data_IF_161345443188
#
_entry.id   IF_161345443188
#
_cell.length_a   1.000
_cell.length_b   1.000
_cell.length_c   1.000
_cell.angle_alpha   90.00
_cell.angle_beta   90.00
_cell.angle_gamma   90.00
#
_symmetry.space_group_name_H-M   'P 1'
#
loop_
_entity.id
_entity.type
_entity.pdbx_description
1 polymer ?
#
# COMPACT_ATOMS: atom_id res chain seq x y z
N UNK A 1 -31.56 11.51 -8.72
CA UNK A 1 -31.81 12.69 -8.35
C UNK A 1 -30.85 12.66 -6.99
N UNK A 2 -30.70 12.43 -5.89
CA UNK A 2 -30.21 12.44 -4.32
C UNK A 2 -28.97 11.81 -4.52
N UNK A 3 -28.71 11.16 -5.39
CA UNK A 3 -26.86 10.31 -5.63
C UNK A 3 -26.50 10.89 -6.49
N UNK A 4 -27.09 11.58 -7.58
CA UNK A 4 -26.78 12.31 -8.13
C UNK A 4 -25.78 13.74 -7.79
N UNK A 5 -26.94 14.37 -6.99
CA UNK A 5 -26.35 15.66 -6.20
C UNK A 5 -25.44 15.59 -5.22
N UNK A 6 -25.08 13.98 -4.53
CA UNK A 6 -24.35 13.83 -3.77
C UNK A 6 -22.60 13.72 -4.67
N UNK A 7 -23.12 13.29 -5.43
CA UNK A 7 -21.96 13.35 -6.88
C UNK A 7 -21.32 14.02 -6.97
N UNK A 8 -21.83 15.03 -6.98
CA UNK A 8 -21.33 16.93 -8.11
C UNK A 8 -21.42 17.59 -6.87
N UNK A 9 -21.41 17.04 -5.81
CA UNK A 9 -21.43 18.13 -4.39
C UNK A 9 -19.92 17.65 -4.02
N UNK A 10 -19.71 15.94 -3.98
CA UNK A 10 -18.41 15.26 -4.02
C UNK A 10 -17.73 15.95 -4.42
N UNK A 11 -17.62 16.02 -6.16
CA UNK A 11 -16.62 16.31 -6.83
C UNK A 11 -16.08 17.83 -7.02
N UNK A 12 -17.54 18.95 -6.63
CA UNK A 12 -17.51 19.93 -6.05
C UNK A 12 -16.13 20.64 -5.13
N UNK A 13 -16.19 19.52 -3.81
CA UNK A 13 -15.33 19.80 -2.63
C UNK A 13 -14.62 19.74 -2.78
N UNK A 14 -13.83 18.40 -3.75
CA UNK A 14 -12.36 18.07 -4.40
C UNK A 14 -11.69 18.85 -5.03
N UNK A 15 -12.81 19.91 -6.10
CA UNK A 15 -12.62 21.03 -7.02
C UNK A 15 -12.14 22.19 -6.19
N UNK A 16 -12.86 22.10 -4.48
CA UNK A 16 -12.06 23.62 -3.79
C UNK A 16 -11.31 23.23 -3.16
N UNK A 17 -11.09 22.18 -3.10
CA UNK A 17 -9.74 21.57 -1.52
C UNK A 17 -8.45 21.74 -2.68
N UNK A 18 -8.51 21.25 -3.77
CA UNK A 18 -7.37 20.79 -5.07
C UNK A 18 -6.92 21.82 -6.13
N UNK A 19 -8.14 22.30 -6.53
CA UNK A 19 -8.36 23.14 -7.53
C UNK A 19 -8.54 22.29 -8.96
N UNK A 20 -8.35 21.39 -8.78
CA UNK A 20 -8.13 20.07 -9.70
C UNK A 20 -8.98 18.64 -9.25
N UNK A 21 -9.71 17.68 -10.22
CA UNK A 21 -10.06 16.85 -9.84
C UNK A 21 -9.36 16.00 -11.11
N UNK A 22 -8.84 14.84 -10.61
CA UNK A 22 -7.78 14.10 -11.42
C UNK A 22 -9.24 13.37 -12.07
N UNK A 23 -8.40 12.93 -13.07
CA UNK A 23 -9.35 12.08 -14.61
C UNK A 23 -7.83 11.33 -15.16
N UNK A 24 -8.89 10.22 -16.65
CA UNK A 24 -8.33 9.46 -17.06
C UNK A 24 -7.19 10.01 -17.43
N UNK A 25 -6.94 11.41 -17.89
CA UNK A 25 -5.45 12.19 -18.59
C UNK A 25 -4.62 12.59 -17.53
N UNK A 26 -5.18 13.62 -16.41
CA UNK A 26 -4.69 13.97 -15.34
C UNK A 26 -4.28 13.32 -13.85
N UNK A 27 -3.03 13.12 -13.82
CA UNK A 27 -3.09 11.84 -12.68
C UNK A 27 -2.74 13.56 -11.02
N UNK A 28 -3.20 13.44 -9.93
CA UNK A 28 -3.07 14.66 -9.07
C UNK A 28 -1.70 13.96 -7.87
N UNK A 29 -1.02 14.39 -7.40
CA UNK A 29 -0.11 14.29 -6.41
C UNK A 29 -0.19 15.27 -5.54
N UNK A 30 -1.18 14.99 -4.60
CA UNK A 30 -1.44 15.17 -2.95
C UNK A 30 -0.60 15.78 -2.18
N UNK A 31 -0.24 16.32 -1.14
CA UNK A 31 0.66 16.68 -0.12
C UNK A 31 0.44 17.14 1.07
N UNK A 32 0.00 16.35 1.99
CA UNK A 32 -0.35 17.56 3.19
C UNK A 32 0.50 16.83 4.22
N UNK A 33 0.62 17.39 5.79
CA UNK A 33 0.88 17.05 6.55
C UNK A 33 -0.49 16.15 7.20
N UNK A 34 0.18 15.48 8.66
CA UNK A 34 -0.57 14.69 9.06
C UNK A 34 -0.40 14.98 10.66
N UNK A 35 -1.48 14.45 11.65
CA UNK A 35 -1.80 15.21 12.88
C UNK A 35 -0.05 15.19 13.92
N UNK A 36 1.09 14.21 13.36
CA UNK A 36 1.99 13.60 13.92
C UNK A 36 3.14 14.48 13.12
N UNK A 37 2.87 15.30 12.39
CA UNK A 37 3.52 16.46 11.47
C UNK A 37 4.29 15.65 10.36
N UNK A 38 4.06 14.47 10.21
CA UNK A 38 4.55 13.89 8.76
C UNK A 38 3.88 14.17 7.64
N UNK A 39 4.63 13.84 6.50
CA UNK A 39 3.94 14.11 5.21
C UNK A 39 3.60 12.92 4.78
N UNK A 40 2.11 13.41 4.39
CA UNK A 40 1.65 12.48 3.47
C UNK A 40 1.43 12.78 1.79
N UNK A 41 1.83 11.77 0.97
CA UNK A 41 1.67 11.96 -0.40
C UNK A 41 0.87 10.84 -1.16
N UNK A 42 -0.23 11.67 -1.69
CA UNK A 42 -0.87 11.00 -2.49
C UNK A 42 -1.00 11.14 -3.66
N UNK A 43 -0.73 9.89 -4.54
CA UNK A 43 -0.99 9.67 -5.82
C UNK A 43 -2.45 9.37 -6.24
N UNK A 44 -3.22 10.40 -6.90
CA UNK A 44 -4.82 10.09 -7.70
C UNK A 44 -4.68 9.24 -8.81
N UNK A 45 -5.33 7.99 -9.09
CA UNK A 45 -4.74 7.47 -10.15
C UNK A 45 -6.17 6.39 -10.29
N UNK A 46 -6.78 6.89 -11.65
CA UNK A 46 -7.84 5.51 -11.76
C UNK A 46 -7.06 4.44 -12.44
N UNK A 47 -6.15 4.05 -12.39
CA UNK A 47 -5.46 2.93 -13.42
C UNK A 47 -5.62 0.98 -12.82
N UNK A 48 -6.10 1.19 -10.76
CA UNK A 48 -6.50 0.47 -10.09
C UNK A 48 -5.19 -0.40 -9.56
N UNK A 49 -5.48 -1.28 -8.81
CA UNK A 49 -4.07 -1.77 -7.92
C UNK A 49 -3.19 -3.04 -8.43
N UNK A 50 -3.53 -3.85 -9.88
CA UNK A 50 -2.79 -4.30 -10.98
C UNK A 50 -1.99 -3.21 -11.24
N UNK A 51 -2.06 -2.16 -11.62
CA UNK A 51 -0.87 -1.33 -12.11
C UNK A 51 -0.41 -0.31 -10.81
N UNK A 52 -1.08 0.08 -9.53
CA UNK A 52 -0.44 0.63 -8.54
C UNK A 52 0.80 -0.03 -7.49
N UNK A 53 -0.14 -1.36 -7.82
CA UNK A 53 1.00 -2.37 -6.43
C UNK A 53 2.36 -2.47 -7.17
N UNK A 54 2.49 -2.53 -8.40
CA UNK A 54 4.04 -2.73 -8.82
C UNK A 54 4.52 -1.20 -9.07
N UNK A 55 3.99 -0.31 -9.29
CA UNK A 55 4.56 0.90 -8.61
C UNK A 55 4.90 1.39 -7.57
N UNK A 56 3.99 1.10 -6.58
CA UNK A 56 4.26 1.31 -4.95
C UNK A 56 5.46 0.76 -4.34
N UNK A 57 5.69 -0.56 -5.18
CA UNK A 57 6.83 -1.24 -4.93
C UNK A 57 7.96 -0.10 -5.52
N UNK A 58 8.34 -0.01 -6.61
CA UNK A 58 9.48 0.66 -7.52
C UNK A 58 9.43 2.20 -6.40
N UNK A 59 8.53 3.32 -5.99
CA UNK A 59 8.69 4.07 -5.55
C UNK A 59 8.93 4.01 -4.13
N UNK A 60 8.20 2.94 -3.08
CA UNK A 60 9.00 2.38 -1.85
C UNK A 60 10.78 2.46 -1.90
N UNK A 61 11.09 1.40 -2.98
CA UNK A 61 12.40 1.12 -3.43
C UNK A 61 13.11 2.59 -3.41
N UNK A 62 12.99 3.33 -4.42
CA UNK A 62 13.43 4.70 -4.60
C UNK A 62 13.53 5.69 -3.54
N UNK A 63 12.16 5.74 -2.61
CA UNK A 63 12.35 6.40 -1.42
C UNK A 63 13.52 6.09 -0.24
N UNK A 64 13.49 4.42 -0.45
CA UNK A 64 14.44 3.86 0.45
C UNK A 64 16.23 4.01 0.00
N UNK A 65 16.51 4.13 -1.11
CA UNK A 65 17.18 4.52 -1.45
C UNK A 65 17.95 5.69 -1.27
N UNK A 66 17.08 6.56 -1.41
CA UNK A 66 16.92 8.17 -1.56
C UNK A 66 17.52 9.43 -0.14
N UNK A 67 16.34 8.32 0.69
CA UNK A 67 16.15 8.61 2.00
C UNK A 67 16.75 7.83 3.33
N UNK A 68 16.71 6.45 2.84
CA UNK A 68 17.27 5.58 4.22
C UNK A 68 15.82 5.20 4.95
N UNK A 69 14.64 5.61 4.89
CA UNK A 69 13.78 6.14 5.54
C UNK A 69 13.06 4.93 5.43
N UNK A 70 12.45 4.21 6.86
CA UNK A 70 10.85 3.50 6.91
C UNK A 70 10.04 4.52 6.54
N UNK A 71 9.99 4.53 4.84
CA UNK A 71 8.77 4.98 4.74
C UNK A 71 7.86 4.05 4.31
N UNK A 72 6.66 4.27 3.82
CA UNK A 72 5.26 3.14 3.66
C UNK A 72 5.13 3.86 2.64
N UNK A 73 4.82 2.51 1.49
CA UNK A 73 3.93 3.07 0.37
C UNK A 73 2.93 2.07 -0.17
N UNK A 74 1.60 2.14 -0.35
CA UNK A 74 0.26 1.40 -0.33
C UNK A 74 -0.16 1.54 -1.60
N UNK A 75 -0.81 0.70 -2.05
CA UNK A 75 -1.74 0.97 -3.36
C UNK A 75 -2.63 0.68 -2.91
N UNK A 76 -3.63 1.06 -3.27
CA UNK A 76 -5.26 0.95 -3.54
C UNK A 76 -5.94 1.05 -5.18
N UNK A 77 -6.93 0.93 -5.00
CA UNK A 77 -7.73 1.17 -6.71
C UNK A 77 -7.44 2.33 -7.00
N UNK A 78 -7.98 3.11 -6.50
CA UNK A 78 -7.80 4.80 -6.79
C UNK A 78 -6.27 5.63 -6.30
N UNK A 79 -5.77 4.58 -6.49
CA UNK A 79 -4.14 5.32 -6.18
C UNK A 79 -3.38 4.84 -5.21
N UNK A 80 -2.32 5.55 -4.77
CA UNK A 80 -0.55 5.61 -4.27
C UNK A 80 -0.50 6.47 -2.46
N UNK A 81 -0.49 5.52 -1.66
CA UNK A 81 -0.32 6.46 -0.33
C UNK A 81 1.08 6.33 0.00
N UNK A 82 1.79 7.51 0.66
CA UNK A 82 3.14 7.48 0.98
C UNK A 82 2.73 8.17 2.05
N UNK A 83 3.93 7.20 3.20
CA UNK A 83 4.19 8.45 4.46
C UNK A 83 5.47 8.34 4.41
N UNK A 84 6.07 10.07 4.60
CA UNK A 84 7.23 10.32 4.58
C UNK A 84 7.31 10.94 5.70
N UNK A 85 8.51 10.63 6.60
CA UNK A 85 8.86 11.07 8.19
C UNK A 85 8.91 12.92 7.77
N UNK A 86 8.99 13.34 8.83
CA UNK A 86 9.07 14.86 9.12
C UNK A 86 10.35 14.84 8.78
N UNK A 87 10.97 16.00 7.51
CA UNK A 87 12.21 16.37 7.00
C UNK A 87 11.99 17.69 6.91
N UNK A 88 13.38 18.82 7.77
CA UNK A 88 13.24 20.09 7.39
C UNK A 88 13.45 20.18 5.84
N UNK A 89 13.45 19.63 4.58
CA UNK A 89 13.56 19.38 3.09
C UNK A 89 11.98 19.64 2.74
N UNK A 90 11.59 20.21 1.53
CA UNK A 90 10.63 20.21 1.14
C UNK A 90 10.07 18.90 0.58
N UNK A 91 8.87 18.70 1.10
CA UNK A 91 8.28 17.12 0.56
C UNK A 91 8.72 16.48 -0.68
N UNK A 92 8.89 15.43 -1.12
CA UNK A 92 8.70 15.04 -2.31
C UNK A 92 7.49 14.55 -3.19
N UNK A 93 7.82 15.47 -4.25
CA UNK A 93 6.16 15.48 -4.97
C UNK A 93 6.10 14.51 -6.13
N UNK A 94 5.50 14.68 -7.37
CA UNK A 94 5.69 14.19 -8.41
C UNK A 94 7.10 13.03 -8.76
N UNK A 95 8.11 13.57 -8.89
CA UNK A 95 9.45 12.91 -9.54
C UNK A 95 9.32 11.37 -8.99
N UNK A 96 8.50 11.37 -7.47
CA UNK A 96 8.72 10.02 -7.14
C UNK A 96 8.17 9.09 -8.01
N UNK A 97 7.22 9.13 -8.56
CA UNK A 97 6.10 8.21 -9.53
C UNK A 97 6.51 8.07 -10.89
N UNK A 98 7.46 9.46 -11.34
CA UNK A 98 8.07 9.18 -12.32
C UNK A 98 9.48 8.23 -12.66
N UNK A 99 9.48 7.22 -13.90
CA UNK A 99 10.34 6.37 -13.63
C UNK A 99 10.91 6.14 -15.55
N UNK A 100 11.64 5.75 -16.00
CA UNK A 100 12.09 5.38 -17.17
C UNK A 100 11.50 4.02 -17.26
N UNK A 101 11.15 3.61 -18.25
CA UNK A 101 10.23 2.00 -18.10
C UNK A 101 11.28 1.14 -17.81
N UNK A 102 12.12 1.35 -18.67
CA UNK A 102 13.15 -0.29 -18.18
C UNK A 102 13.95 0.00 -16.97
N UNK A 103 14.21 0.85 -16.03
CA UNK A 103 14.19 1.57 -15.12
C UNK A 103 13.30 0.52 -13.63
N UNK A 104 12.31 0.65 -14.23
CA UNK A 104 10.96 0.66 -13.61
C UNK A 104 10.75 -1.01 -13.48
N UNK A 105 10.59 -1.33 -14.96
CA UNK A 105 10.78 -3.06 -15.27
C UNK A 105 11.48 -4.17 -14.07
N UNK A 106 12.85 -3.67 -14.00
CA UNK A 106 14.28 -3.95 -13.31
C UNK A 106 13.94 -3.97 -11.69
N UNK A 107 13.20 -2.49 -11.28
CA UNK A 107 13.09 -2.41 -10.02
C UNK A 107 12.22 -3.28 -9.24
N UNK A 108 11.06 -3.19 -10.27
CA UNK A 108 9.97 -4.12 -9.70
C UNK A 108 10.06 -5.52 -9.88
N UNK A 109 10.64 -6.28 -10.55
CA UNK A 109 11.63 -7.56 -11.00
C UNK A 109 12.39 -7.38 -9.33
N UNK A 110 13.05 -6.80 -9.20
CA UNK A 110 13.87 -7.37 -8.05
C UNK A 110 13.08 -7.17 -6.84
N UNK A 111 12.50 -6.07 -6.61
CA UNK A 111 11.43 -6.04 -5.15
C UNK A 111 10.23 -6.98 -5.07
N UNK A 112 9.88 -7.40 -6.24
CA UNK A 112 8.67 -7.66 -5.88
C UNK A 112 8.77 -9.83 -5.21
N UNK A 113 10.17 -10.09 -5.04
CA UNK A 113 10.51 -11.10 -4.17
C UNK A 113 10.78 -11.18 -3.08
N UNK A 114 10.11 -9.70 -2.66
CA UNK A 114 10.52 -9.47 -1.12
C UNK A 114 8.73 -8.93 -0.48
N UNK A 115 8.10 -8.60 -1.38
CA UNK A 115 6.89 -8.75 -1.10
C UNK A 115 5.58 -9.78 -0.57
N UNK A 116 4.85 -9.42 0.22
CA UNK A 116 3.63 -10.23 1.05
C UNK A 116 3.25 -11.00 -0.09
N UNK A 117 2.84 -10.48 -1.59
CA UNK A 117 2.34 -11.27 -2.44
C UNK A 117 2.99 -12.29 -2.67
N UNK A 118 4.39 -12.35 -3.47
CA UNK A 118 5.48 -13.04 -3.01
C UNK A 118 5.70 -14.09 -2.58
N UNK A 119 5.21 -13.74 -1.04
CA UNK A 119 5.73 -14.71 -0.28
C UNK A 119 3.82 -15.77 0.20
N UNK A 120 3.11 -14.66 -0.60
CA UNK A 120 1.60 -15.83 -0.87
C UNK A 120 1.83 -16.59 -1.65
N UNK A 121 1.53 -16.18 -2.75
CA UNK A 121 2.03 -16.81 -4.41
C UNK A 121 2.88 -18.07 -3.82
N UNK A 122 4.10 -17.77 -3.29
CA UNK A 122 4.50 -19.17 -3.16
C UNK A 122 4.30 -20.41 -2.06
N UNK A 123 3.65 -19.90 -1.44
CA UNK A 123 3.03 -20.45 -0.80
C UNK A 123 2.05 -21.72 -1.07
N UNK A 124 1.22 -20.98 -1.89
CA UNK A 124 0.32 -21.31 -2.59
C UNK A 124 0.78 -22.64 -3.98
N UNK A 125 2.16 -21.87 -4.24
CA UNK A 125 3.08 -22.99 -5.39
C UNK A 125 3.54 -23.68 -5.09
N UNK A 126 3.91 -23.92 -4.19
CA UNK A 126 4.31 -24.87 -3.04
C UNK A 126 3.63 -26.00 -2.55
N UNK A 127 2.59 -25.09 -1.84
CA UNK A 127 1.48 -26.43 -1.41
C UNK A 127 0.78 -27.12 -2.99
N UNK A 128 0.90 -26.36 -4.25
CA UNK A 128 0.64 -27.32 -5.48
C UNK A 128 1.79 -28.62 -5.97
N UNK A 129 2.84 -27.89 -5.63
CA UNK A 129 3.80 -28.39 -6.00
C UNK A 129 4.31 -29.34 -5.12
N UNK A 130 3.72 -29.60 -3.81
CA UNK A 130 3.70 -30.96 -2.57
C UNK A 130 4.70 -30.82 -1.91
N UNK A 131 5.43 -29.81 -2.06
CA UNK A 131 6.67 -29.28 -1.13
C UNK A 131 5.85 -28.81 0.46
N UNK A 132 4.75 -29.09 0.48
CA UNK A 132 4.11 -28.25 1.80
C UNK A 132 3.74 -29.38 2.38
N UNK A 133 3.69 -29.89 3.57
CA UNK A 133 3.01 -31.10 3.92
C UNK A 133 1.11 -30.74 4.03
N UNK A 134 0.79 -31.83 3.30
CA UNK A 134 -0.25 -32.24 3.57
C UNK A 134 -1.78 -31.78 4.09
N UNK A 135 -2.33 -30.57 4.35
CA UNK A 135 -3.33 -30.84 5.47
C UNK A 135 -3.85 -32.25 5.66
N UNK A 136 -3.47 -32.39 6.96
CA UNK A 136 -4.78 -33.97 7.76
C UNK A 136 -5.94 -33.09 7.55
N UNK A 137 -7.04 -33.89 7.25
CA UNK A 137 -8.61 -33.91 7.75
C UNK A 137 -8.92 -33.91 8.99
N UNK A 138 -7.97 -34.39 10.03
CA UNK A 138 -8.42 -34.50 11.07
C UNK A 138 -7.88 -33.72 12.27
N UNK A 139 -6.60 -33.15 11.58
CA UNK A 139 -5.94 -31.88 12.13
C UNK A 139 -6.06 -30.64 11.72
N UNK A 140 -6.71 -29.55 12.52
CA UNK A 140 -6.61 -28.18 11.91
C UNK A 140 -5.00 -27.44 12.03
N UNK A 141 -4.13 -28.02 11.06
CA UNK A 141 -2.94 -26.77 11.18
C UNK A 141 -3.04 -25.37 11.14
N UNK A 142 -3.27 -24.95 12.30
CA UNK A 142 -2.81 -22.98 12.20
C UNK A 142 -2.34 -22.48 11.33
N UNK A 143 -2.94 -21.39 10.89
CA UNK A 143 -2.37 -21.05 9.86
C UNK A 143 -1.47 -20.42 10.31
N UNK A 144 -0.67 -19.84 10.84
CA UNK A 144 0.56 -19.24 11.40
C UNK A 144 2.11 -20.10 11.11
N UNK A 145 1.39 -21.59 11.41
CA UNK A 145 2.55 -22.64 11.53
C UNK A 145 2.68 -22.80 9.85
N UNK A 146 1.59 -22.87 9.10
CA UNK A 146 1.97 -23.19 7.40
C UNK A 146 2.43 -21.97 7.44
N UNK A 147 2.31 -20.94 7.37
CA UNK A 147 2.85 -19.61 6.67
C UNK A 147 4.50 -19.61 7.52
N UNK A 148 4.85 -20.31 8.62
CA UNK A 148 6.02 -20.14 9.39
C UNK A 148 6.98 -21.41 8.05
N UNK A 149 6.31 -22.60 8.22
CA UNK A 149 7.01 -23.60 7.34
C UNK A 149 7.40 -22.69 5.86
N UNK A 150 6.60 -22.36 5.22
CA UNK A 150 6.18 -21.89 3.84
C UNK A 150 7.64 -20.48 3.94
N UNK A 151 7.88 -19.89 4.76
CA UNK A 151 9.07 -19.02 5.36
C UNK A 151 10.25 -19.38 4.87
N UNK A 152 10.10 -20.71 6.17
CA UNK A 152 11.18 -21.10 5.80
C UNK A 152 11.69 -21.96 4.72
N UNK A 153 10.89 -22.68 3.74
CA UNK A 153 10.97 -23.09 2.68
C UNK A 153 11.66 -22.03 1.76
N UNK A 154 10.58 -20.56 1.69
CA UNK A 154 10.92 -19.97 0.67
C UNK A 154 12.47 -19.07 1.16
N UNK A 155 13.16 -18.98 2.18
CA UNK A 155 14.35 -18.41 2.63
C UNK A 155 15.56 -19.68 2.12
N UNK A 156 14.68 -20.52 1.69
CA UNK A 156 15.80 -21.80 1.81
C UNK A 156 16.13 -21.74 -0.29
N UNK A 157 14.63 -21.72 -0.92
CA UNK A 157 14.63 -21.62 -2.29
C UNK A 157 14.99 -19.95 -3.04
N UNK A 158 15.29 -19.46 -2.03
CA UNK A 158 15.70 -17.95 -2.85
C UNK A 158 17.06 -18.12 -2.95
N UNK A 159 17.81 -19.21 -2.49
CA UNK A 159 19.33 -19.19 -2.60
C UNK A 159 19.43 -19.90 -4.19
N UNK A 160 18.11 -20.50 -4.72
CA UNK A 160 18.74 -21.21 -6.28
C UNK A 160 17.67 -20.46 -6.57
N UNK A 161 18.33 -19.19 -7.62
CA UNK A 161 17.00 -18.26 -8.33
C UNK A 161 16.50 -18.77 -9.71
N UNK A 162 17.19 -20.10 -10.12
CA UNK A 162 16.74 -20.90 -10.84
C UNK A 162 15.50 -21.77 -10.60
N UNK A 163 15.10 -21.97 -9.36
CA UNK A 163 13.99 -22.65 -8.64
C UNK A 163 12.82 -22.87 -9.80
N UNK A 164 12.14 -23.59 -10.20
CA UNK A 164 10.62 -23.53 -10.87
C UNK A 164 9.87 -22.61 -10.13
N UNK A 165 9.60 -23.29 -8.85
CA UNK A 165 8.49 -22.72 -8.13
C UNK A 165 9.06 -20.96 -7.69
N UNK A 166 10.17 -20.80 -7.52
CA UNK A 166 10.30 -19.56 -7.71
C UNK A 166 9.71 -18.77 -8.97
N UNK A 167 10.53 -18.93 -10.08
CA UNK A 167 10.29 -18.66 -11.29
C UNK A 167 8.71 -18.23 -11.51
N UNK A 168 7.92 -19.45 -11.26
CA UNK A 168 6.71 -19.66 -11.51
C UNK A 168 6.06 -18.80 -10.71
N UNK A 169 6.73 -18.29 -9.03
CA UNK A 169 5.67 -17.43 -8.64
C UNK A 169 6.27 -15.83 -8.86
N UNK A 170 7.74 -15.51 -9.60
CA UNK A 170 7.58 -13.96 -10.08
C UNK A 170 6.89 -14.11 -11.02
N UNK A 171 6.54 -14.82 -12.05
CA UNK A 171 5.83 -14.97 -13.42
C UNK A 171 4.45 -14.63 -13.19
N UNK A 172 3.73 -15.67 -12.03
CA UNK A 172 2.21 -15.05 -11.61
C UNK A 172 2.42 -13.54 -10.84
N UNK A 173 3.12 -13.26 -9.98
CA UNK A 173 3.05 -11.70 -9.57
C UNK A 173 3.04 -10.96 -10.39
N UNK A 174 4.21 -10.80 -11.50
CA UNK A 174 3.99 -9.85 -12.56
C UNK A 174 3.08 -9.82 -13.83
N UNK A 175 2.81 -11.30 -13.96
CA UNK A 175 1.77 -11.36 -15.22
C UNK A 175 0.44 -11.61 -14.74
N UNK A 176 0.08 -12.22 -14.00
CA UNK A 176 -1.17 -12.34 -13.41
C UNK A 176 -2.34 -11.66 -11.89
N UNK A 177 -1.33 -10.81 -11.49
CA UNK A 177 -1.43 -9.88 -10.38
C UNK A 177 -1.40 -9.01 -10.60
N UNK A 178 -0.18 -8.30 -11.19
CA UNK A 178 0.46 -6.97 -11.29
C UNK A 178 0.24 -7.21 -13.03
N UNK A 179 0.03 -6.01 -13.57
CA UNK A 179 -0.08 -5.33 -14.98
C UNK A 179 1.20 -4.51 -15.12
N UNK A 180 2.46 -5.46 -14.93
CA UNK A 180 3.43 -4.34 -15.42
C UNK A 180 3.47 -3.73 -16.88
N UNK A 181 3.11 -4.53 -17.30
CA UNK A 181 2.50 -3.88 -19.06
C UNK A 181 2.12 -2.63 -19.50
N UNK A 182 1.03 -2.69 -18.46
CA UNK A 182 0.19 -1.32 -18.45
C UNK A 182 1.20 -0.62 -17.53
N UNK A 183 1.57 -0.78 -16.71
CA UNK A 183 2.80 0.41 -15.77
C UNK A 183 3.44 1.12 -16.96
N UNK A 184 3.88 0.15 -17.49
CA UNK A 184 4.93 0.65 -18.69
C UNK A 184 4.23 1.63 -19.70
N UNK A 185 3.62 1.17 -20.02
CA UNK A 185 2.72 2.01 -21.07
C UNK A 185 2.47 3.19 -20.46
N UNK A 186 1.88 3.50 -19.23
CA UNK A 186 1.28 5.06 -18.46
C UNK A 186 2.87 5.57 -18.25
N UNK A 187 3.98 4.78 -18.03
CA UNK A 187 5.12 5.91 -17.67
C UNK A 187 5.61 6.29 -19.17
N UNK A 188 5.73 5.64 -20.18
CA UNK A 188 6.01 6.39 -21.36
C UNK A 188 4.73 7.30 -21.62
N UNK A 189 3.30 7.59 -21.77
CA UNK A 189 2.36 8.18 -21.94
C UNK A 189 2.97 9.49 -20.79
N UNK A 190 3.13 9.13 -19.65
CA UNK A 190 3.77 10.43 -18.83
C UNK A 190 4.97 11.37 -19.51
N UNK A 191 5.53 10.65 -19.87
CA UNK A 191 6.95 10.91 -20.83
C UNK A 191 6.81 11.67 -21.75
N UNK A 192 5.98 11.32 -22.85
CA UNK A 192 5.18 11.54 -24.32
C UNK A 192 4.47 12.68 -23.72
N UNK A 193 3.86 13.01 -22.49
CA UNK A 193 2.92 14.19 -22.42
C UNK A 193 1.19 14.26 -22.94
N UNK A 194 0.93 12.55 -23.42
CA UNK A 194 -0.62 12.22 -23.39
C UNK A 194 -1.17 12.49 -22.04
N UNK A 195 -0.36 11.89 -21.11
CA UNK A 195 -1.01 12.34 -19.57
C UNK A 195 -0.03 12.96 -18.69
N UNK A 196 -0.77 13.47 -17.96
CA UNK A 196 -0.12 14.69 -16.99
C UNK A 196 -0.30 14.67 -15.43
N UNK A 197 0.77 15.01 -14.90
CA UNK A 197 0.55 15.17 -13.58
C UNK A 197 0.75 16.66 -12.74
N UNK A 198 -0.42 16.64 -12.08
CA UNK A 198 -0.46 18.04 -11.41
C UNK A 198 0.06 17.66 -9.89
N UNK A 199 0.42 18.99 -9.28
CA UNK A 199 0.79 18.88 -7.80
C UNK A 199 0.40 19.60 -7.03
N UNK A 200 -0.52 19.65 -5.68
CA UNK A 200 -0.93 19.80 -4.77
C UNK A 200 -0.38 19.91 -3.38
N UNK A 201 -0.57 21.04 -2.67
CA UNK A 201 0.04 21.36 -1.13
C UNK A 201 -1.74 21.25 -0.45
N UNK A 202 -2.59 20.61 0.76
CA UNK A 202 -3.47 20.96 0.86
C UNK A 202 -3.03 20.83 2.62
N UNK A 203 -3.60 22.10 3.10
CA UNK A 203 -3.56 22.01 4.87
C UNK A 203 -4.01 21.27 5.52
N UNK A 204 -5.28 20.51 4.53
CA UNK A 204 -5.76 18.56 5.00
C UNK A 204 -6.20 17.74 3.69
N UNK A 205 -6.26 16.33 4.46
CA UNK A 205 -6.48 15.81 2.80
C UNK A 205 -7.83 16.26 2.34
N UNK A 206 -7.72 16.15 1.11
CA UNK A 206 -8.96 16.22 0.14
C UNK A 206 -10.60 15.18 0.64
N UNK A 207 -11.14 15.19 -0.36
CA UNK A 207 -12.19 14.06 0.13
C UNK A 207 -12.09 12.85 -0.70
N UNK A 208 -11.37 12.92 -2.19
CA UNK A 208 -10.56 11.76 -2.37
C UNK A 208 -9.23 11.13 -1.75
N UNK A 209 -8.34 11.75 -0.85
CA UNK A 209 -7.28 11.51 -0.40
C UNK A 209 -7.85 11.06 1.33
N UNK A 210 -9.21 11.30 1.49
CA UNK A 210 -9.65 11.27 3.16
C UNK A 210 -10.07 9.40 2.48
N UNK A 211 -10.65 9.35 1.49
CA UNK A 211 -11.05 8.52 1.19
C UNK A 211 -9.86 7.39 1.14
N UNK A 212 -9.12 7.05 0.24
CA UNK A 212 -7.86 6.45 0.12
C UNK A 212 -7.20 6.18 1.68
N UNK A 213 -6.83 7.26 2.14
CA UNK A 213 -6.65 7.07 3.87
C UNK A 213 -7.02 6.29 4.53
N UNK A 214 -8.90 6.16 4.52
CA UNK A 214 -9.85 5.58 5.38
C UNK A 214 -9.18 3.84 4.39
N UNK A 215 -9.48 3.56 3.61
CA UNK A 215 -8.96 2.51 3.15
C UNK A 215 -7.67 1.74 3.52
N UNK A 216 -6.75 2.02 3.32
CA UNK A 216 -5.11 2.65 4.18
C UNK A 216 -5.63 2.03 5.34
N UNK A 217 -6.12 2.81 6.25
CA UNK A 217 -6.84 2.49 7.75
C UNK A 217 -7.12 0.85 7.94
N UNK A 218 -8.40 1.11 7.18
CA UNK A 218 -9.46 -0.10 6.83
C UNK A 218 -8.54 -1.79 6.57
N UNK A 219 -7.46 -1.59 5.89
CA UNK A 219 -6.97 -2.68 5.45
C UNK A 219 -5.77 -3.21 6.42
N UNK A 220 -5.05 -1.87 7.69
CA UNK A 220 -4.45 -2.74 8.15
C UNK A 220 -5.47 -2.95 9.95
N UNK A 221 -6.72 -2.75 9.48
CA UNK A 221 -7.28 -3.37 10.93
C UNK A 221 -7.81 -4.45 10.34
N UNK A 222 -8.31 -4.90 9.04
CA UNK A 222 -9.24 -5.98 8.92
C UNK A 222 -8.53 -7.23 7.51
N UNK A 223 -7.69 -6.73 7.34
CA UNK A 223 -7.30 -7.61 6.02
C UNK A 223 -5.54 -7.97 6.46
N UNK A 224 -5.41 -7.98 7.92
CA UNK A 224 -3.99 -8.44 8.33
C UNK A 224 -4.25 -9.78 8.55
N UNK A 225 -3.08 -10.82 8.47
CA UNK A 225 -3.04 -11.98 9.05
C UNK A 225 -2.41 -12.41 10.13
N UNK A 226 -1.91 -10.71 10.47
CA UNK A 226 -1.28 -10.79 11.66
C UNK A 226 -1.52 -10.68 13.12
N UNK A 227 -1.25 -11.22 14.11
CA UNK A 227 -1.73 -11.53 15.37
C UNK A 227 -2.23 -10.05 15.65
N UNK A 228 -3.89 -10.13 16.32
CA UNK A 228 -4.90 -9.01 16.70
C UNK A 228 -4.10 -8.01 17.42
N UNK A 229 -2.72 -8.41 19.14
CA UNK A 229 -1.67 -7.46 19.09
C UNK A 229 -1.54 -6.64 17.97
N UNK A 230 -0.27 -7.10 17.29
CA UNK A 230 0.09 -6.78 16.47
C UNK A 230 -0.37 -5.51 15.02
N UNK A 231 -2.17 -6.30 15.06
CA UNK A 231 -2.70 -5.52 14.50
C UNK A 231 -3.23 -4.24 14.80
N UNK A 232 -3.47 -4.41 16.28
CA UNK A 232 -3.93 -3.03 17.54
C UNK A 232 -2.76 -2.46 17.37
N UNK A 233 -1.27 -2.68 17.31
CA UNK A 233 -0.15 -2.00 18.08
C UNK A 233 0.25 -0.77 16.71
N UNK A 234 -0.51 -1.29 15.38
CA UNK A 234 -0.16 -0.90 13.90
C UNK A 234 -1.02 -0.31 13.68
N UNK A 235 -2.54 -0.12 14.47
CA UNK A 235 -3.25 0.72 14.50
C UNK A 235 -3.51 1.84 15.11
N UNK A 236 -3.14 1.60 16.39
CA UNK A 236 -2.53 2.69 17.53
C UNK A 236 -1.11 3.73 16.44
N UNK A 237 -0.78 3.47 15.79
CA UNK A 237 0.59 4.07 15.33
C UNK A 237 -0.19 4.88 13.81
N UNK A 238 -1.55 4.63 13.74
CA UNK A 238 -1.93 5.57 12.67
C UNK A 238 -2.48 6.25 13.05
N UNK A 239 -3.18 7.57 11.85
CA UNK A 239 -3.65 8.63 12.35
C UNK A 239 -5.02 8.69 13.12
N UNK A 240 -4.71 9.32 14.73
CA UNK A 240 -5.97 8.97 15.85
C UNK A 240 -7.33 9.73 15.68
N UNK A 241 -7.14 10.80 14.46
CA UNK A 241 -8.56 11.16 13.92
C UNK A 241 -9.38 10.15 13.67
N UNK A 242 -8.31 9.84 12.08
CA UNK A 242 -8.72 8.59 11.21
C UNK A 242 -9.75 7.71 11.89
N UNK A 243 -8.84 7.08 12.77
CA UNK A 243 -9.46 5.88 13.94
C UNK A 243 -10.76 6.17 14.48
N UNK A 244 -10.66 7.78 15.25
CA UNK A 244 -12.08 7.82 15.70
C UNK A 244 -13.06 7.74 14.73
N UNK A 245 -12.77 8.59 13.43
CA UNK A 245 -13.84 8.32 12.44
C UNK A 245 -14.44 7.40 12.15
N UNK A 246 -13.62 6.28 12.01
CA UNK A 246 -13.37 4.66 11.42
C UNK A 246 -14.54 3.77 12.33
N UNK A 247 -13.57 3.87 13.85
CA UNK A 247 -13.96 2.90 15.17
C UNK A 247 -15.31 3.77 16.07
N UNK A 248 -15.38 4.76 16.07
CA UNK A 248 -16.32 5.40 16.89
C UNK A 248 -15.65 5.46 18.54
N UNK A 249 -15.72 6.35 19.46
CA UNK A 249 -15.10 5.87 20.32
C UNK A 249 -15.15 4.87 21.45
N UNK A 250 -16.55 3.87 21.05
CA UNK A 250 -16.61 2.94 21.83
C UNK A 250 -15.78 1.84 21.52
N UNK A 251 -15.46 1.71 19.95
CA UNK A 251 -14.51 0.79 19.39
C UNK A 251 -13.02 0.90 19.59
N UNK A 252 -12.63 2.02 19.85
CA UNK A 252 -11.50 2.71 20.16
C UNK A 252 -10.94 2.43 21.85
N UNK A 253 -11.83 2.16 22.78
CA UNK A 253 -12.04 1.62 23.83
C UNK A 253 -11.94 0.10 23.74
N UNK A 254 -12.61 -0.58 23.35
CA UNK A 254 -12.17 -2.02 22.98
C UNK A 254 -10.74 -2.00 22.38
N UNK A 255 -10.39 -1.66 21.34
CA UNK A 255 -8.64 -1.71 20.98
C UNK A 255 -7.90 -1.49 21.78
N UNK A 256 -7.60 -0.51 23.29
CA UNK A 256 -6.88 -0.48 24.31
C UNK A 256 -7.32 -1.56 25.12
N UNK A 257 -5.73 -2.45 25.87
CA UNK A 257 -5.64 -3.15 26.82
C UNK A 257 -5.97 -2.55 27.98
N UNK A 258 -7.10 -2.70 28.73
CA UNK A 258 -7.45 -1.93 30.41
C UNK A 258 -6.10 -1.89 31.11
N UNK A 259 -5.33 -3.58 31.47
CA UNK A 259 -4.49 -3.28 31.65
C UNK A 259 -2.93 -2.33 31.91
N UNK A 260 -2.84 -2.06 30.47
CA UNK A 260 -1.79 -1.87 29.59
C UNK A 260 -1.59 -0.23 29.88
N UNK A 261 -3.39 0.71 30.29
CA UNK A 261 -3.50 1.87 30.14
C UNK A 261 -3.67 2.33 31.86
N UNK A 262 -3.71 1.29 32.29
CA UNK A 262 -3.45 1.63 34.31
C UNK A 262 -2.00 1.74 34.59
N UNK A 263 -1.43 0.22 33.80
CA UNK A 263 0.03 0.73 34.17
C UNK A 263 1.02 1.94 33.29
N UNK A 264 0.56 2.26 32.38
CA UNK A 264 1.18 3.54 31.40
C UNK A 264 0.79 5.14 32.36
N UNK A 265 -0.11 4.86 32.93
CA UNK A 265 -0.67 6.45 33.75
C UNK A 265 -0.36 6.52 35.22
N UNK A 266 0.32 4.90 35.38
CA UNK A 266 0.71 5.71 36.79
C UNK A 266 2.61 5.33 36.82
N UNK A 267 3.25 5.56 35.57
CA UNK A 267 4.65 6.02 35.66
C UNK A 267 4.28 7.57 35.16
#
# INVERSE_FOLDING_TARGET
>A
EWAQDNLLAYLAEQRESTEHVPDDRTLMVERFRDELGDWRVVLHSPFGTPVHGPWALAVRARLDERWGLDASAQAADDGIVLRVPATDEEPPGAELFLFEPEELEQIVTEEVGGSALFASRFRENAARALLLPRADPGKRTPLWQQRQRSAQLLDVARKYPQFPIILETVRECLQDVYDVPALLQLQRDLAGRKLRVVETTTDSPSPFARTLLFGYVAQFLYEGDSPLAERKAAALSLDPALLNELLGRAELRELLDPEVIETTVLQ
#
